data_IF_177000599954
#
_entry.id   IF_177000599954
#
_cell.length_a   1.000
_cell.length_b   1.000
_cell.length_c   1.000
_cell.angle_alpha   90.00
_cell.angle_beta   90.00
_cell.angle_gamma   90.00
#
_symmetry.space_group_name_H-M   'P 1'
#
loop_
_entity.id
_entity.type
_entity.pdbx_description
1 polymer ?
#
# COMPACT_ATOMS: atom_id res chain seq x y z
N UNK A 1 -12.05 7.49 1.62
CA UNK A 1 -11.92 7.66 0.46
C UNK A 1 -10.21 8.08 -0.09
N UNK A 2 -9.60 7.01 -0.66
CA UNK A 2 -8.25 7.41 -1.18
C UNK A 2 -8.08 8.75 -2.45
N UNK A 3 -7.03 9.09 -2.62
CA UNK A 3 -6.48 10.01 -3.36
C UNK A 3 -6.63 10.11 -4.64
N UNK A 4 -6.66 8.53 -5.55
CA UNK A 4 -6.77 8.05 -6.47
C UNK A 4 -8.46 8.14 -6.14
N UNK A 5 -9.24 7.96 -5.74
CA UNK A 5 -10.70 7.97 -5.91
C UNK A 5 -11.00 9.40 -5.64
N UNK A 6 -10.62 10.08 -4.86
CA UNK A 6 -11.11 11.69 -5.41
C UNK A 6 -10.52 12.21 -6.75
N UNK A 7 -9.66 11.61 -7.44
CA UNK A 7 -9.26 11.72 -8.59
C UNK A 7 -10.14 11.54 -9.73
N UNK A 8 -10.61 9.93 -9.59
CA UNK A 8 -11.75 8.95 -10.06
C UNK A 8 -10.51 8.36 -11.22
N UNK A 9 -9.57 7.78 -10.59
CA UNK A 9 -8.16 6.89 -10.98
C UNK A 9 -8.34 6.03 -10.36
N UNK A 10 -7.36 4.85 -11.77
CA UNK A 10 -6.82 3.52 -10.89
C UNK A 10 -5.48 3.71 -10.23
N UNK A 11 -5.23 3.13 -8.94
CA UNK A 11 -4.47 3.01 -8.48
C UNK A 11 -2.38 3.01 -9.19
N UNK A 12 -3.03 2.08 -10.84
CA UNK A 12 -1.88 1.59 -11.52
C UNK A 12 -2.10 2.98 -12.77
N UNK A 13 -2.52 4.38 -12.26
CA UNK A 13 -2.29 5.28 -13.16
C UNK A 13 -1.60 5.90 -13.45
N UNK A 14 -0.92 6.35 -14.69
CA UNK A 14 0.43 6.93 -15.03
C UNK A 14 0.49 8.50 -14.78
N UNK A 15 1.96 9.10 -13.85
CA UNK A 15 1.51 10.66 -13.83
C UNK A 15 0.60 11.41 -15.21
N UNK A 16 0.72 10.77 -16.67
CA UNK A 16 -0.02 11.46 -17.46
C UNK A 16 -1.66 11.62 -17.58
N UNK A 17 -2.26 10.40 -16.73
CA UNK A 17 -3.26 10.02 -16.62
C UNK A 17 -3.93 11.12 -15.39
N UNK A 18 -2.67 11.28 -14.26
CA UNK A 18 -3.18 11.90 -13.00
C UNK A 18 -3.58 13.33 -13.64
N UNK A 19 -2.74 14.02 -14.14
CA UNK A 19 -2.53 14.90 -14.80
C UNK A 19 -3.91 15.47 -15.78
N UNK A 20 -4.16 14.67 -16.48
CA UNK A 20 -5.12 15.07 -17.36
C UNK A 20 -6.57 14.35 -16.50
N UNK A 21 -6.84 14.05 -15.39
CA UNK A 21 -7.82 14.09 -15.06
C UNK A 21 -8.32 15.32 -13.82
N UNK A 22 -7.26 15.78 -12.97
CA UNK A 22 -6.79 16.99 -12.60
C UNK A 22 -7.58 18.09 -13.38
N UNK A 23 -6.92 18.15 -14.54
CA UNK A 23 -7.24 19.40 -15.60
C UNK A 23 -8.69 19.07 -15.86
N UNK A 24 -9.13 17.57 -16.14
CA UNK A 24 -10.69 17.76 -16.28
C UNK A 24 -11.33 18.04 -15.25
N UNK A 25 -11.10 17.47 -14.15
CA UNK A 25 -12.07 17.58 -12.51
C UNK A 25 -12.02 19.61 -12.54
N UNK A 26 -10.65 20.37 -12.61
CA UNK A 26 -10.89 21.80 -12.28
C UNK A 26 -11.51 22.28 -13.61
N UNK A 27 -11.62 21.77 -14.67
CA UNK A 27 -12.70 22.17 -15.74
C UNK A 27 -14.11 22.26 -15.12
N UNK A 28 -13.86 21.01 -14.76
CA UNK A 28 -15.56 20.75 -14.39
C UNK A 28 -16.35 21.48 -13.25
N UNK A 29 -15.37 21.46 -12.26
CA UNK A 29 -15.44 22.28 -11.10
C UNK A 29 -14.83 23.98 -10.68
N UNK A 30 -14.88 24.29 -12.16
CA UNK A 30 -14.10 26.03 -12.46
C UNK A 30 -15.21 26.73 -11.55
N UNK A 31 -14.99 27.78 -10.97
CA UNK A 31 -15.97 28.68 -9.64
C UNK A 31 -16.39 29.79 -11.01
N UNK A 32 -15.95 30.09 -11.72
CA UNK A 32 -16.74 30.73 -13.12
C UNK A 32 -18.02 30.19 -14.15
N UNK A 33 -18.07 28.85 -13.47
CA UNK A 33 -19.21 28.07 -13.63
C UNK A 33 -20.36 28.37 -13.07
N UNK A 34 -20.19 28.82 -11.71
CA UNK A 34 -20.92 28.51 -10.77
C UNK A 34 -20.95 30.22 -10.09
N UNK A 35 -22.14 31.15 -10.25
CA UNK A 35 -22.55 32.21 -9.44
C UNK A 35 -21.96 32.29 -8.15
N UNK A 36 -21.08 33.27 -7.65
CA UNK A 36 -20.80 33.76 -6.50
C UNK A 36 -21.81 33.46 -4.96
N UNK A 37 -21.98 33.28 -4.20
CA UNK A 37 -22.86 33.04 -3.30
C UNK A 37 -23.87 31.80 -3.41
N UNK A 38 -24.00 30.80 -4.57
CA UNK A 38 -24.55 30.22 -4.77
C UNK A 38 -24.27 28.78 -3.84
N UNK A 39 -25.37 27.69 -3.28
CA UNK A 39 -24.40 26.83 -2.51
C UNK A 39 -24.21 25.70 -3.70
N UNK A 40 -23.62 25.70 -4.57
CA UNK A 40 -23.16 24.96 -5.82
C UNK A 40 -21.39 25.46 -6.14
N UNK A 41 -20.91 26.79 -5.31
CA UNK A 41 -20.10 27.61 -5.19
C UNK A 41 -19.45 26.64 -4.45
N UNK A 42 -20.15 27.06 -2.91
CA UNK A 42 -19.16 26.17 -1.98
C UNK A 42 -18.94 24.68 -1.70
N UNK A 43 -20.21 23.64 -2.61
CA UNK A 43 -20.04 22.69 -2.91
C UNK A 43 -18.40 22.17 -3.79
N UNK A 44 -18.25 23.04 -4.40
CA UNK A 44 -17.65 23.02 -5.79
C UNK A 44 -16.16 23.36 -5.40
N UNK A 45 -15.80 24.64 -4.50
CA UNK A 45 -14.62 25.17 -3.67
C UNK A 45 -13.94 23.76 -2.87
N UNK A 46 -15.18 23.41 -1.93
CA UNK A 46 -14.85 22.03 -1.32
C UNK A 46 -14.43 20.85 -2.27
N UNK A 47 -14.84 20.64 -3.32
CA UNK A 47 -14.21 19.29 -4.23
C UNK A 47 -13.13 19.83 -5.02
N UNK A 48 -12.99 20.89 -4.94
CA UNK A 48 -11.39 21.71 -6.14
C UNK A 48 -10.40 21.41 -5.21
N UNK A 49 -10.54 21.75 -3.36
CA UNK A 49 -9.63 21.75 -2.23
C UNK A 49 -9.64 20.19 -2.32
N UNK A 50 -10.11 19.16 -2.49
CA UNK A 50 -9.93 17.65 -2.31
C UNK A 50 -8.99 17.52 -3.20
N UNK A 51 -9.59 17.62 -4.40
CA UNK A 51 -8.91 17.15 -5.78
C UNK A 51 -7.71 17.96 -5.72
N UNK A 52 -6.66 19.09 -5.56
CA UNK A 52 -6.22 19.70 -5.17
C UNK A 52 -5.03 19.01 -4.66
N UNK A 53 -5.42 18.67 -3.03
CA UNK A 53 -5.09 17.59 -2.26
C UNK A 53 -4.22 16.66 -2.80
N UNK A 54 -4.95 16.04 -3.21
CA UNK A 54 -4.78 14.57 -4.26
C UNK A 54 -3.72 14.85 -5.33
N UNK A 55 -3.78 15.49 -6.13
CA UNK A 55 -2.93 15.96 -7.06
C UNK A 55 -1.65 16.49 -6.06
N UNK A 56 -1.34 17.09 -5.19
CA UNK A 56 -0.45 17.35 -4.38
C UNK A 56 0.61 15.92 -4.44
N UNK A 57 -0.14 15.26 -3.49
CA UNK A 57 0.54 13.84 -3.04
C UNK A 57 0.72 13.08 -4.60
N UNK A 58 0.02 12.80 -5.25
CA UNK A 58 0.56 12.03 -6.38
C UNK A 58 0.81 12.76 -7.69
N UNK A 59 1.40 13.83 -7.73
CA UNK A 59 2.15 14.16 -8.93
C UNK A 59 3.67 14.25 -8.47
N UNK A 60 3.91 13.49 -7.16
CA UNK A 60 5.75 13.95 -7.26
C UNK A 60 5.38 12.31 -6.69
N UNK A 61 6.70 11.70 -7.35
CA UNK A 61 7.01 10.31 -7.35
C UNK A 61 7.91 9.98 -6.02
N UNK A 62 8.29 10.83 -5.09
CA UNK A 62 8.50 10.34 -4.04
C UNK A 62 6.89 10.64 -2.82
N UNK A 63 6.26 11.83 -2.81
CA UNK A 63 5.15 11.45 -2.55
C UNK A 63 4.02 10.86 -2.26
N UNK A 64 4.09 10.08 -3.58
CA UNK A 64 3.27 9.56 -3.82
C UNK A 64 3.71 7.68 -3.45
N UNK A 65 5.10 7.48 -3.59
CA UNK A 65 5.91 6.13 -3.06
C UNK A 65 5.49 6.22 -1.57
N UNK A 66 5.48 6.97 -0.96
CA UNK A 66 5.37 7.11 0.43
C UNK A 66 3.84 6.99 0.71
N UNK A 67 3.09 7.35 0.27
CA UNK A 67 1.72 7.42 0.17
C UNK A 67 0.97 5.89 -0.30
N UNK A 68 1.28 5.16 -1.39
CA UNK A 68 1.40 3.71 -1.61
C UNK A 68 1.78 3.00 -0.21
N UNK A 69 3.08 3.13 0.43
CA UNK A 69 3.67 2.20 1.32
C UNK A 69 2.84 2.54 2.99
N UNK A 70 2.09 3.97 3.26
CA UNK A 70 0.94 3.51 4.22
C UNK A 70 0.10 2.89 3.82
N UNK A 71 -0.72 3.34 2.76
CA UNK A 71 -1.67 2.51 2.19
C UNK A 71 -1.26 0.92 2.62
N UNK A 72 -0.54 0.36 2.34
CA UNK A 72 0.27 -1.33 2.26
C UNK A 72 0.61 -1.52 3.50
N UNK A 73 1.11 -0.55 4.54
CA UNK A 73 1.22 -0.99 6.12
C UNK A 73 -0.16 -0.83 6.50
N UNK A 74 -1.10 0.19 6.56
CA UNK A 74 -2.38 0.15 7.06
C UNK A 74 -3.07 -1.49 6.83
N UNK A 75 -2.74 -1.69 6.05
CA UNK A 75 -2.85 -3.59 5.84
C UNK A 75 -2.31 -4.10 6.49
N UNK A 76 -2.78 -4.98 7.68
CA UNK A 76 -1.57 -5.26 8.87
C UNK A 76 -1.08 -6.68 7.99
N UNK A 77 0.13 -6.34 7.80
CA UNK A 77 0.90 -7.42 7.24
C UNK A 77 0.44 -8.45 8.46
N UNK A 78 -0.25 -9.45 7.88
CA UNK A 78 -0.80 -11.13 8.07
C UNK A 78 0.60 -11.38 7.40
N UNK A 79 1.71 -10.73 7.11
CA UNK A 79 3.06 -11.95 6.81
C UNK A 79 2.90 -12.73 7.81
N UNK A 80 1.80 -13.83 7.88
CA UNK A 80 2.03 -15.20 8.36
C UNK A 80 3.69 -15.72 8.38
N UNK A 81 4.11 -15.58 9.23
CA UNK A 81 5.05 -16.40 9.42
C UNK A 81 4.85 -17.58 9.06
N UNK A 82 5.07 -18.74 8.61
CA UNK A 82 4.62 -19.79 8.27
C UNK A 82 4.54 -20.65 9.87
N UNK A 83 3.38 -20.68 10.32
CA UNK A 83 2.93 -21.14 11.72
C UNK A 83 3.74 -22.79 12.23
N UNK A 84 3.81 -23.58 10.55
CA UNK A 84 4.34 -24.91 10.52
C UNK A 84 5.29 -24.83 9.77
N UNK A 85 6.63 -25.85 9.98
CA UNK A 85 7.69 -26.06 9.48
C UNK A 85 7.31 -26.56 7.50
N UNK A 86 7.56 -26.89 6.95
CA UNK A 86 7.65 -26.92 5.64
C UNK A 86 7.67 -28.53 5.11
N UNK A 87 8.56 -28.69 5.90
CA UNK A 87 9.73 -29.78 5.63
C UNK A 87 8.44 -30.97 7.01
N UNK A 88 7.58 -30.90 7.77
CA UNK A 88 7.71 -31.89 9.06
C UNK A 88 5.98 -31.36 9.21
N UNK A 89 5.52 -30.00 9.08
CA UNK A 89 4.45 -29.94 9.14
C UNK A 89 4.02 -29.40 10.60
N UNK A 90 4.98 -29.29 11.82
CA UNK A 90 4.73 -29.27 13.12
C UNK A 90 5.00 -27.81 13.56
N UNK A 91 4.57 -27.31 14.72
CA UNK A 91 4.30 -26.23 14.73
C UNK A 91 5.53 -25.30 15.39
N UNK A 92 5.66 -24.38 14.83
CA UNK A 92 7.39 -23.42 15.56
C UNK A 92 7.24 -23.09 16.64
N UNK A 93 7.50 -23.61 17.66
CA UNK A 93 7.05 -23.00 19.19
C UNK A 93 8.29 -22.03 19.44
N UNK A 94 8.90 -20.52 18.87
CA UNK A 94 9.21 -19.86 19.46
C UNK A 94 8.80 -18.17 18.51
N UNK A 95 8.81 -17.38 18.97
CA UNK A 95 8.63 -15.96 18.62
C UNK A 95 9.72 -15.13 20.08
N UNK A 96 10.74 -14.26 19.08
CA UNK A 96 11.08 -13.22 19.20
C UNK A 96 12.46 -12.78 19.05
N UNK A 97 12.16 -11.30 18.20
CA UNK A 97 13.51 -10.38 17.78
C UNK A 97 14.11 -10.66 16.39
N UNK A 98 14.35 -9.26 15.56
CA UNK A 98 14.71 -9.44 14.54
C UNK A 98 16.16 -10.19 14.13
N UNK A 99 16.00 -10.92 12.87
CA UNK A 99 16.99 -11.61 12.38
C UNK A 99 17.69 -12.85 12.93
N UNK A 100 17.32 -13.80 13.13
CA UNK A 100 17.31 -14.98 13.25
C UNK A 100 16.21 -16.00 12.90
N UNK A 101 16.96 -16.89 11.56
CA UNK A 101 16.05 -17.84 11.23
C UNK A 101 15.46 -18.67 12.26
N UNK A 102 14.24 -19.40 11.88
CA UNK A 102 13.40 -20.29 12.34
C UNK A 102 13.82 -21.65 12.51
N UNK A 103 14.59 -21.63 13.61
CA UNK A 103 14.93 -23.63 13.97
C UNK A 103 14.22 -24.92 14.34
N UNK A 104 13.08 -25.27 13.11
CA UNK A 104 12.51 -26.32 13.98
C UNK A 104 13.23 -27.17 14.91
N UNK A 105 12.90 -27.47 16.04
CA UNK A 105 13.15 -28.16 16.85
C UNK A 105 13.61 -29.77 16.59
N UNK A 106 12.89 -29.98 15.80
CA UNK A 106 12.87 -31.54 14.99
C UNK A 106 13.86 -31.48 14.11
N UNK A 107 13.99 -30.51 13.25
CA UNK A 107 14.97 -30.22 11.77
C UNK A 107 16.43 -29.77 11.96
N UNK A 108 16.60 -29.28 12.86
CA UNK A 108 17.91 -28.21 13.17
C UNK A 108 18.95 -29.23 13.77
N UNK A 109 18.03 -30.53 13.64
CA UNK A 109 19.52 -31.82 14.34
C UNK A 109 20.26 -32.15 12.84
N UNK A 110 20.00 -31.82 11.69
CA UNK A 110 20.77 -32.36 10.30
C UNK A 110 21.40 -31.05 9.56
N UNK A 111 22.78 -30.76 10.49
CA UNK A 111 24.05 -30.92 10.12
C UNK A 111 24.21 -32.02 9.32
N UNK A 112 24.56 -31.98 8.11
CA UNK A 112 25.30 -32.66 7.19
C UNK A 112 26.68 -33.62 7.35
N UNK A 113 26.70 -34.60 8.42
CA UNK A 113 27.79 -35.72 8.94
C UNK A 113 27.78 -36.84 9.72
N UNK A 114 27.19 -38.02 9.07
CA UNK A 114 27.61 -39.23 9.76
C UNK A 114 27.49 -40.38 8.60
N UNK A 115 28.66 -40.65 7.52
CA UNK A 115 29.72 -41.66 8.03
C UNK A 115 29.15 -43.12 8.21
N UNK A 116 29.64 -44.08 6.97
CA UNK A 116 29.37 -45.55 6.94
C UNK A 116 29.46 -46.47 8.36
N UNK A 117 27.75 -47.36 8.26
CA UNK A 117 28.63 -48.75 8.78
C UNK A 117 26.36 -48.80 8.69
N UNK A 118 26.11 -49.58 7.71
CA UNK A 118 26.65 -51.53 7.40
C UNK A 118 25.85 -52.34 8.20
N UNK A 119 24.97 -52.78 7.57
CA UNK A 119 24.18 -54.27 7.80
C UNK A 119 23.40 -54.70 6.97
#
# INVERSE_FOLDING_TARGET
MTHYETLGIAKDASAKQIKASYRSLVKLYHPDRFAEGCKAHAETEKRIREINSAYAVLSKSLSRASYDLELNQALPHSGAEPEHCDKCGKPTTYWHTPGKVVLCHVCAGTTSKKMAQGR
#
